data_IF_123914456619
#
_entry.id   IF_123914456619
#
_cell.length_a   1.000
_cell.length_b   1.000
_cell.length_c   1.000
_cell.angle_alpha   90.00
_cell.angle_beta   90.00
_cell.angle_gamma   90.00
#
_symmetry.space_group_name_H-M   'P 1'
#
loop_
_entity.id
_entity.type
_entity.pdbx_description
1 polymer ?
#
# COMPACT_ATOMS: atom_id res chain seq x y z
N UNK A 1 -13.15 -28.38 29.81
CA UNK A 1 -13.03 -27.23 29.22
C UNK A 1 -13.02 -27.22 27.75
N UNK A 2 -13.92 -27.24 26.85
CA UNK A 2 -13.65 -27.34 25.45
C UNK A 2 -12.49 -25.99 25.07
N UNK A 3 -11.17 -26.12 24.20
CA UNK A 3 -10.41 -25.50 24.04
C UNK A 3 -11.06 -24.59 22.85
N UNK A 4 -10.70 -23.60 22.85
CA UNK A 4 -11.32 -22.69 22.03
C UNK A 4 -10.57 -22.89 20.53
N UNK A 5 -11.14 -23.32 19.74
CA UNK A 5 -10.36 -23.51 18.14
C UNK A 5 -10.40 -22.25 17.40
N UNK A 6 -9.26 -22.39 17.22
CA UNK A 6 -8.71 -20.87 16.35
C UNK A 6 -9.27 -20.61 15.29
N UNK A 7 -10.33 -20.13 14.99
CA UNK A 7 -10.73 -19.68 13.52
C UNK A 7 -9.45 -19.07 13.29
N UNK A 8 -9.49 -19.70 11.71
CA UNK A 8 -8.19 -19.76 10.83
C UNK A 8 -8.44 -17.80 10.41
N UNK A 9 -9.24 -17.27 9.94
CA UNK A 9 -9.62 -15.91 9.90
C UNK A 9 -9.03 -15.38 10.37
N UNK A 10 -9.35 -15.95 12.16
CA UNK A 10 -8.61 -14.75 12.94
C UNK A 10 -7.75 -15.35 13.58
N UNK A 11 -6.76 -15.72 12.77
CA UNK A 11 -5.54 -16.62 13.34
C UNK A 11 -4.67 -15.31 13.01
N UNK A 12 -4.17 -14.53 13.92
CA UNK A 12 -3.06 -13.62 14.03
C UNK A 12 -1.79 -13.38 12.86
N UNK A 13 -1.11 -14.82 13.61
CA UNK A 13 0.01 -15.70 12.48
C UNK A 13 0.15 -15.75 11.39
N UNK A 14 -1.01 -16.78 11.05
CA UNK A 14 -1.47 -16.83 9.57
C UNK A 14 -1.99 -15.72 8.86
N UNK A 15 -2.60 -14.45 8.93
CA UNK A 15 -3.30 -13.22 8.23
C UNK A 15 -1.73 -12.32 8.34
N UNK A 16 -0.55 -12.51 9.12
CA UNK A 16 0.46 -11.43 9.25
C UNK A 16 1.39 -12.34 7.89
N UNK A 17 1.48 -13.52 7.95
CA UNK A 17 2.02 -14.91 6.93
C UNK A 17 1.18 -14.36 5.55
N UNK A 18 -0.28 -14.76 5.35
CA UNK A 18 -0.46 -13.60 4.17
C UNK A 18 0.01 -11.99 3.67
N UNK A 19 -0.59 -11.37 4.94
CA UNK A 19 0.06 -10.60 3.93
C UNK A 19 1.95 -10.11 3.90
N UNK A 20 2.53 -10.71 3.89
CA UNK A 20 3.58 -10.53 3.99
C UNK A 20 4.11 -11.41 2.56
N UNK A 21 3.35 -12.33 2.18
CA UNK A 21 3.30 -13.55 1.33
C UNK A 21 2.97 -12.63 0.16
N UNK A 22 1.67 -11.53 0.28
CA UNK A 22 1.20 -11.36 -0.93
C UNK A 22 2.08 -9.89 -0.99
N UNK A 23 2.50 -9.11 0.00
CA UNK A 23 3.81 -7.98 -0.19
C UNK A 23 4.89 -8.52 -1.21
N UNK A 24 5.21 -10.09 -0.64
CA UNK A 24 6.73 -10.34 -1.30
C UNK A 24 5.95 -10.47 -3.02
N UNK A 25 4.90 -11.45 -3.43
CA UNK A 25 4.29 -11.27 -4.73
C UNK A 25 4.54 -10.24 -5.21
N UNK A 26 3.96 -8.31 -4.99
CA UNK A 26 3.28 -8.01 -5.57
C UNK A 26 5.07 -6.91 -5.64
N UNK A 27 5.67 -7.33 -4.95
CA UNK A 27 6.88 -6.27 -5.25
C UNK A 27 7.63 -6.82 -6.21
N UNK A 28 7.50 -8.74 -6.29
CA UNK A 28 8.18 -9.36 -7.47
C UNK A 28 7.84 -8.49 -8.90
N UNK A 29 6.73 -8.61 -8.87
CA UNK A 29 5.58 -7.86 -9.88
C UNK A 29 5.78 -6.43 -10.73
N UNK A 30 6.22 -5.65 -9.06
CA UNK A 30 6.01 -4.32 -9.35
C UNK A 30 7.65 -4.07 -10.50
N UNK A 31 8.44 -5.07 -9.75
CA UNK A 31 10.29 -5.02 -9.85
C UNK A 31 10.47 -5.42 -11.29
N UNK A 32 9.54 -6.00 -12.26
CA UNK A 32 9.89 -6.27 -13.63
C UNK A 32 9.43 -4.74 -14.32
N UNK A 33 9.16 -3.97 -13.82
CA UNK A 33 8.37 -2.66 -14.43
C UNK A 33 9.72 -1.48 -14.30
N UNK A 34 10.79 -1.27 -15.22
CA UNK A 34 11.22 -0.05 -15.00
C UNK A 34 11.04 1.35 -14.25
N UNK A 35 11.51 2.02 -13.53
CA UNK A 35 11.04 3.02 -13.01
C UNK A 35 10.77 4.19 -13.91
N UNK A 36 11.56 4.19 -14.99
CA UNK A 36 11.66 4.72 -16.39
C UNK A 36 10.10 4.55 -16.90
N UNK A 37 9.19 3.71 -16.77
CA UNK A 37 7.97 2.96 -17.32
C UNK A 37 6.75 3.27 -16.38
N UNK A 38 7.31 3.53 -15.28
CA UNK A 38 5.45 3.76 -14.14
C UNK A 38 4.86 4.68 -14.17
N UNK A 39 5.35 5.64 -15.29
CA UNK A 39 4.00 6.77 -15.49
C UNK A 39 3.34 6.44 -16.92
N UNK A 40 3.81 5.46 -17.80
CA UNK A 40 3.35 5.14 -19.01
C UNK A 40 1.65 4.79 -18.76
N UNK A 41 0.87 4.79 -19.50
CA UNK A 41 -0.43 4.55 -19.62
C UNK A 41 -0.74 3.79 -20.57
N UNK A 42 -0.45 2.77 -21.26
CA UNK A 42 -0.46 1.70 -22.31
C UNK A 42 -1.94 2.10 -23.11
N UNK A 43 -2.87 1.70 -21.49
CA UNK A 43 -4.39 1.39 -22.39
C UNK A 43 -5.22 3.16 -21.94
N UNK A 44 -4.54 4.40 -21.37
CA UNK A 44 -5.00 5.16 -20.99
C UNK A 44 -6.09 5.49 -19.92
N UNK A 45 -6.16 4.33 -18.67
CA UNK A 45 -6.63 3.86 -17.84
C UNK A 45 -5.56 4.67 -16.50
N UNK A 46 -4.52 3.62 -16.51
CA UNK A 46 -3.75 3.97 -15.12
C UNK A 46 -2.46 3.72 -15.67
N UNK A 47 -1.48 3.64 -14.38
CA UNK A 47 -0.06 3.17 -15.08
C UNK A 47 0.52 3.21 -13.42
N UNK A 48 1.38 1.96 -13.79
CA UNK A 48 2.02 1.67 -12.51
C UNK A 48 2.10 2.44 -10.82
N UNK A 49 2.83 3.37 -11.12
CA UNK A 49 2.75 4.55 -10.16
C UNK A 49 1.56 4.46 -9.25
N UNK A 50 0.60 4.73 -9.53
CA UNK A 50 -0.98 5.33 -9.16
C UNK A 50 -1.30 3.76 -8.51
N UNK A 51 -0.96 2.33 -8.98
CA UNK A 51 -1.40 1.76 -8.42
C UNK A 51 -0.59 1.51 -7.33
N UNK A 52 0.95 1.55 -7.41
CA UNK A 52 1.49 1.35 -6.31
C UNK A 52 1.34 2.19 -4.79
N UNK A 53 0.64 3.85 -5.11
CA UNK A 53 0.46 4.22 -4.28
C UNK A 53 -1.04 3.84 -3.77
N UNK A 54 -1.76 3.58 -4.52
CA UNK A 54 -3.05 2.93 -4.46
C UNK A 54 -2.85 1.87 -3.24
N UNK A 55 -1.94 1.45 -3.32
CA UNK A 55 -1.71 0.33 -2.65
C UNK A 55 -1.51 0.95 -0.64
N UNK A 56 -0.46 1.70 -1.16
CA UNK A 56 -0.13 2.30 0.06
C UNK A 56 -0.87 2.75 0.89
N UNK A 57 -1.94 3.35 0.20
CA UNK A 57 -2.96 4.34 0.97
C UNK A 57 -4.16 3.90 1.07
N UNK A 58 -4.38 2.69 0.02
CA UNK A 58 -5.37 1.01 0.82
C UNK A 58 -5.05 0.62 2.15
N UNK A 59 -3.73 0.47 2.02
CA UNK A 59 -3.11 -0.60 3.08
C UNK A 59 -3.30 0.33 4.30
N UNK A 60 -3.48 1.83 4.43
CA UNK A 60 -3.07 2.70 5.18
C UNK A 60 -4.72 2.69 5.78
N UNK A 61 -5.84 3.36 5.06
CA UNK A 61 -7.16 3.24 5.48
C UNK A 61 -7.93 2.14 5.72
N UNK A 62 -7.74 0.89 4.86
CA UNK A 62 -8.32 -0.44 5.33
C UNK A 62 -7.55 -1.13 6.30
N UNK A 63 -6.59 -1.26 6.84
CA UNK A 63 -5.34 -2.03 7.59
C UNK A 63 -5.28 -0.96 8.63
N UNK A 64 -4.41 0.22 8.61
CA UNK A 64 -3.34 0.78 9.66
C UNK A 64 -4.69 1.46 10.86
N UNK A 65 -5.56 2.28 9.89
CA UNK A 65 -6.40 3.74 10.51
C UNK A 65 -7.52 2.30 11.29
N UNK A 66 -8.25 1.30 10.14
CA UNK A 66 -9.24 0.59 10.83
C UNK A 66 -8.56 -0.56 11.98
N UNK A 67 -7.72 -0.92 12.02
CA UNK A 67 -6.44 -1.18 13.52
C UNK A 67 -6.25 -0.57 14.55
N UNK A 68 -5.92 0.72 14.41
CA UNK A 68 -5.91 1.55 15.27
C UNK A 68 -5.99 2.94 15.36
N UNK A 69 -6.68 3.63 14.19
CA UNK A 69 -7.03 4.93 13.87
C UNK A 69 -6.33 5.92 13.54
N UNK A 70 -6.48 6.66 13.00
CA UNK A 70 -5.30 7.97 12.03
C UNK A 70 -4.81 8.16 13.10
N UNK A 71 -3.68 8.76 12.86
CA UNK A 71 -2.61 9.61 13.67
C UNK A 71 -2.03 10.91 13.27
N UNK A 72 -2.07 11.72 13.89
CA UNK A 72 -1.23 12.63 13.18
C UNK A 72 0.39 12.69 12.94
N UNK A 73 1.29 11.58 13.83
CA UNK A 73 2.07 11.54 13.16
C UNK A 73 2.43 10.50 11.92
N UNK A 74 1.36 9.91 11.24
CA UNK A 74 1.09 9.41 10.06
C UNK A 74 1.77 9.73 9.21
N UNK A 75 1.80 11.34 9.36
CA UNK A 75 2.18 12.23 8.23
C UNK A 75 3.78 12.10 8.04
N UNK A 76 4.51 11.26 8.79
CA UNK A 76 5.99 10.96 8.77
C UNK A 76 6.40 10.14 7.73
N UNK A 77 5.49 8.79 7.62
CA UNK A 77 5.73 8.20 7.04
C UNK A 77 5.00 7.88 5.43
N UNK A 78 3.41 8.86 5.66
CA UNK A 78 2.66 8.70 4.53
C UNK A 78 1.88 10.16 4.09
N UNK A 79 2.76 11.30 3.77
CA UNK A 79 2.22 12.55 3.42
C UNK A 79 0.70 12.48 2.86
N UNK A 80 0.32 13.62 3.23
CA UNK A 80 -1.61 13.70 3.12
C UNK A 80 -1.53 13.82 1.51
N UNK A 81 -0.50 14.33 0.50
CA UNK A 81 -0.99 14.01 -0.82
C UNK A 81 -1.40 12.96 -1.32
N UNK A 82 -0.75 12.00 -0.46
CA UNK A 82 -1.04 10.21 -1.61
C UNK A 82 -2.89 10.23 -1.28
N UNK A 83 -3.62 10.68 -0.50
CA UNK A 83 -4.85 10.38 -0.64
C UNK A 83 -5.47 11.22 -1.43
N UNK A 84 -4.79 12.60 -2.05
CA UNK A 84 -5.57 13.22 -3.24
C UNK A 84 -4.93 12.31 -4.52
N UNK A 85 -3.79 11.44 -4.59
CA UNK A 85 -2.95 10.97 -5.88
C UNK A 85 -3.62 10.06 -6.02
N UNK A 86 -3.73 9.52 -4.86
CA UNK A 86 -3.75 7.85 -5.22
C UNK A 86 -4.84 6.64 -4.64
N UNK A 87 -5.74 8.31 -3.79
CA UNK A 87 -7.14 7.65 -3.40
C UNK A 87 -7.94 7.34 -3.79
N UNK A 88 -9.31 6.74 -3.21
CA UNK A 88 -10.28 6.10 -3.95
C UNK A 88 -10.95 7.88 -4.71
N UNK A 89 -11.44 7.16 -6.39
CA UNK A 89 -11.78 8.85 -6.85
C UNK A 89 -10.59 9.64 -7.48
N UNK A 90 -9.62 9.15 -7.44
CA UNK A 90 -8.19 9.84 -8.13
C UNK A 90 -8.11 9.10 -9.70
N UNK A 91 -7.90 10.07 -10.34
CA UNK A 91 -7.73 9.71 -11.50
C UNK A 91 -5.55 9.67 -12.09
N UNK A 92 -5.60 8.56 -12.79
CA UNK A 92 -4.27 8.48 -13.14
C UNK A 92 -3.93 9.67 -14.28
N UNK A 93 -3.08 10.28 -14.35
CA UNK A 93 -2.10 11.13 -15.39
C UNK A 93 -1.00 10.82 -15.80
N UNK A 94 -0.19 11.24 -16.85
CA UNK A 94 0.45 10.57 -17.29
C UNK A 94 1.96 12.10 -16.98
N UNK A 95 1.03 13.19 -16.41
CA UNK A 95 2.25 14.18 -15.86
C UNK A 95 3.22 13.88 -14.81
N UNK A 96 4.08 13.19 -14.95
CA UNK A 96 4.76 12.26 -14.28
C UNK A 96 5.35 13.33 -13.06
N UNK A 97 5.34 14.64 -13.11
CA UNK A 97 6.18 15.86 -12.62
C UNK A 97 4.73 16.49 -11.90
N UNK A 98 3.55 15.27 -11.56
CA UNK A 98 2.70 15.73 -10.64
C UNK A 98 2.82 14.73 -9.94
N UNK A 99 3.87 13.77 -9.28
CA UNK A 99 3.90 12.48 -8.81
C UNK A 99 5.23 12.42 -7.72
N UNK A 100 5.07 11.53 -6.68
CA UNK A 100 6.41 11.44 -6.05
C UNK A 100 7.17 10.28 -6.87
N UNK A 101 8.67 10.17 -6.52
CA UNK A 101 9.39 9.26 -7.31
C UNK A 101 9.07 7.34 -7.04
N UNK A 102 8.92 7.06 -8.06
CA UNK A 102 8.51 5.84 -7.95
C UNK A 102 10.09 5.43 -6.97
N UNK A 103 10.66 4.92 -6.28
CA UNK A 103 11.21 4.72 -5.01
C UNK A 103 10.98 5.73 -4.08
N UNK A 104 10.08 6.80 -3.78
CA UNK A 104 9.14 7.41 -2.23
C UNK A 104 8.14 6.75 -2.35
N UNK A 105 7.42 6.44 -3.92
CA UNK A 105 6.47 5.66 -3.73
C UNK A 105 6.22 4.11 -2.51
N UNK A 106 7.69 3.60 -2.89
CA UNK A 106 8.22 2.20 -2.91
C UNK A 106 8.49 2.43 -1.64
N UNK A 107 8.86 3.42 -0.90
CA UNK A 107 9.37 3.38 0.60
C UNK A 107 8.10 3.95 1.32
N UNK A 108 6.92 4.59 0.84
CA UNK A 108 5.62 4.93 1.63
C UNK A 108 4.94 3.38 1.86
N UNK A 109 5.23 2.61 0.86
CA UNK A 109 4.10 1.19 0.65
C UNK A 109 5.14 0.81 1.72
N UNK A 110 6.52 0.78 1.51
CA UNK A 110 7.20 -0.36 2.86
C UNK A 110 6.72 0.32 4.53
N UNK A 111 6.88 1.37 4.35
CA UNK A 111 6.84 2.02 5.81
C UNK A 111 5.13 2.17 6.29
N UNK A 112 4.07 2.46 5.77
CA UNK A 112 2.86 1.49 5.96
C UNK A 112 2.63 0.15 5.96
N UNK A 113 3.17 -0.62 5.45
CA UNK A 113 3.31 -2.12 5.78
C UNK A 113 3.92 -2.69 7.09
N UNK A 114 4.96 -2.15 6.99
CA UNK A 114 5.51 -2.58 8.55
C UNK A 114 5.29 -1.53 9.34
N UNK A 115 4.69 -0.60 9.51
CA UNK A 115 4.18 0.60 10.83
C UNK A 115 2.48 -0.96 11.12
N UNK A 116 1.68 -1.08 10.02
CA UNK A 116 0.47 -1.97 9.93
C UNK A 116 1.44 -3.62 10.63
N UNK A 117 1.89 -4.15 10.08
CA UNK A 117 2.59 -5.60 11.23
C UNK A 117 2.91 -5.17 12.23
N UNK A 118 3.53 -3.98 12.73
CA UNK A 118 4.08 -3.52 13.94
C UNK A 118 2.42 -3.55 14.87
N UNK A 119 1.42 -3.05 14.48
CA UNK A 119 0.29 -2.82 15.48
C UNK A 119 -0.88 -3.89 15.58
N UNK A 120 -0.24 -5.51 14.48
CA UNK A 120 -0.87 -6.49 14.27
C UNK A 120 -0.30 -7.68 15.38
#
# INVERSE_FOLDING_TARGET
MIERQKNPMYDKDRIIYQLERTRVLSLQMIGRVPHNQWFEMPVGVTHVAWNVGHMAIAEYFLGLVFVRGARESDRDFIPESYAELFGYGSVATSASNSYPSPSEILDVLGAVHTTLLDET
#
